data_IF_647869439915
#
_entry.id   IF_647869439915
#
_cell.length_a   1.000
_cell.length_b   1.000
_cell.length_c   1.000
_cell.angle_alpha   90.00
_cell.angle_beta   90.00
_cell.angle_gamma   90.00
#
_symmetry.space_group_name_H-M   'P 1'
#
loop_
_entity.id
_entity.type
_entity.pdbx_description
1 polymer ?
#
# COMPACT_ATOMS: atom_id res chain seq x y z
N UNK A 1 5.84 5.06 17.38
CA UNK A 1 5.78 5.88 16.54
C UNK A 1 3.92 5.48 15.97
N UNK A 2 3.34 6.65 15.78
CA UNK A 2 1.77 6.71 15.52
C UNK A 2 1.50 6.54 14.14
N UNK A 3 0.33 5.39 13.89
CA UNK A 3 -0.43 6.01 12.39
C UNK A 3 -1.79 5.83 13.15
N UNK A 4 -2.65 6.92 13.07
CA UNK A 4 -3.83 6.86 13.48
C UNK A 4 -3.99 6.46 15.05
N UNK A 5 -5.04 5.34 15.24
CA UNK A 5 -4.97 5.29 16.69
C UNK A 5 -3.90 4.30 17.14
N UNK A 6 -3.02 3.67 16.36
CA UNK A 6 -1.84 2.75 16.59
C UNK A 6 -0.85 3.04 16.90
N UNK A 7 -0.19 3.17 18.36
CA UNK A 7 1.39 3.14 18.68
C UNK A 7 1.94 1.90 18.04
N UNK A 8 3.19 2.08 17.50
CA UNK A 8 4.05 0.82 17.02
C UNK A 8 4.65 0.81 18.01
N UNK A 9 4.92 -0.74 18.26
CA UNK A 9 6.13 -1.26 19.61
C UNK A 9 7.83 -0.80 19.23
N UNK A 10 7.94 -0.24 17.56
CA UNK A 10 8.80 0.51 17.39
C UNK A 10 9.04 1.27 16.52
N UNK A 11 9.76 1.93 15.56
CA UNK A 11 10.12 2.47 13.99
C UNK A 11 11.06 1.50 12.91
N UNK A 12 10.35 0.56 13.17
CA UNK A 12 11.26 -0.93 12.09
C UNK A 12 9.78 -1.35 11.59
N UNK A 13 9.77 -1.15 10.48
CA UNK A 13 8.21 -1.87 9.66
C UNK A 13 9.01 -2.94 8.47
N UNK A 14 8.14 -4.20 8.48
CA UNK A 14 8.48 -5.17 7.24
C UNK A 14 7.97 -4.33 6.06
N UNK A 15 8.37 -4.02 4.81
CA UNK A 15 8.29 -3.76 3.37
C UNK A 15 7.63 -4.23 3.03
N UNK A 16 6.22 -4.50 2.26
CA UNK A 16 5.60 -5.46 1.37
C UNK A 16 6.55 -6.01 0.31
N UNK A 17 6.05 -7.21 -0.10
CA UNK A 17 7.12 -7.85 -0.96
C UNK A 17 6.25 -9.27 -1.64
N UNK A 18 5.65 -8.93 -3.26
CA UNK A 18 4.67 -9.83 -3.49
C UNK A 18 5.65 -11.11 -3.87
N UNK A 19 5.20 -12.05 -3.42
CA UNK A 19 5.98 -13.65 -3.32
C UNK A 19 6.70 -14.02 -2.03
N UNK A 20 7.07 -12.76 -1.25
CA UNK A 20 7.70 -12.79 -0.17
C UNK A 20 7.18 -12.62 1.62
N UNK A 21 6.48 -11.89 1.46
CA UNK A 21 5.61 -11.46 2.69
C UNK A 21 4.63 -11.95 2.55
N UNK A 22 4.55 -13.23 2.47
CA UNK A 22 3.61 -14.30 3.32
C UNK A 22 2.74 -14.35 4.46
N UNK A 23 1.79 -14.75 4.78
CA UNK A 23 1.52 -14.88 6.42
C UNK A 23 2.34 -15.74 6.97
N UNK A 24 2.98 -16.79 7.04
CA UNK A 24 4.10 -17.40 7.93
C UNK A 24 5.48 -16.36 7.76
N UNK A 25 5.76 -15.92 7.11
CA UNK A 25 6.93 -15.16 6.93
C UNK A 25 6.61 -13.77 7.67
N UNK A 26 5.58 -12.71 7.55
CA UNK A 26 5.32 -11.91 8.57
C UNK A 26 4.93 -12.06 9.85
N UNK A 27 4.54 -13.13 9.96
CA UNK A 27 4.53 -13.88 11.77
C UNK A 27 5.79 -14.33 12.23
N UNK A 28 7.03 -14.55 11.30
CA UNK A 28 8.38 -14.46 11.57
C UNK A 28 9.02 -13.40 12.16
N UNK A 29 8.51 -11.97 10.83
CA UNK A 29 9.61 -11.02 11.12
C UNK A 29 8.68 -10.53 12.56
N UNK A 30 7.35 -10.46 12.71
CA UNK A 30 6.75 -10.15 13.88
C UNK A 30 7.37 -10.17 15.37
N UNK A 31 7.36 -11.51 15.15
CA UNK A 31 8.19 -12.33 16.21
C UNK A 31 9.51 -12.13 17.00
N UNK A 32 10.08 -11.68 15.40
CA UNK A 32 11.68 -10.90 15.85
C UNK A 32 11.85 -9.64 15.72
N UNK A 33 10.78 -8.78 16.32
CA UNK A 33 10.48 -7.30 16.57
C UNK A 33 10.66 -6.48 15.38
N UNK A 34 9.98 -6.96 14.36
CA UNK A 34 9.26 -5.92 13.53
C UNK A 34 7.90 -4.99 14.11
N UNK A 35 8.09 -3.99 14.14
CA UNK A 35 6.74 -3.13 15.01
C UNK A 35 5.48 -3.21 14.03
N UNK A 36 5.34 -3.06 12.99
CA UNK A 36 4.76 -3.03 11.62
C UNK A 36 5.42 -4.54 10.46
N UNK A 37 4.12 -4.95 10.35
CA UNK A 37 4.06 -6.03 8.87
C UNK A 37 3.32 -5.84 8.11
N UNK A 38 3.43 -5.51 6.88
CA UNK A 38 2.48 -5.32 5.69
C UNK A 38 2.79 -6.51 5.06
N UNK A 39 1.39 -6.52 4.45
CA UNK A 39 0.90 -7.74 3.66
C UNK A 39 1.24 -7.80 2.21
N UNK A 40 1.07 -8.83 1.51
CA UNK A 40 1.37 -8.89 -0.14
C UNK A 40 0.49 -7.87 -0.65
N UNK A 41 1.15 -7.13 -2.13
CA UNK A 41 -0.05 -6.25 -2.47
C UNK A 41 -1.17 -7.14 -3.21
N UNK A 42 -2.24 -6.56 -2.90
CA UNK A 42 -3.50 -7.07 -3.02
C UNK A 42 -3.86 -5.94 -4.09
N UNK A 43 -4.43 -6.84 -5.49
CA UNK A 43 -4.96 -5.99 -6.14
C UNK A 43 -6.96 -5.42 -6.31
N UNK A 44 -6.57 -4.17 -6.63
CA UNK A 44 -8.15 -4.16 -6.16
C UNK A 44 -9.14 -4.29 -7.67
N UNK A 45 -8.89 -4.72 -8.76
CA UNK A 45 -9.85 -5.48 -9.34
C UNK A 45 -10.21 -7.13 -8.91
N UNK A 46 -11.74 -6.80 -8.50
CA UNK A 46 -12.39 -7.43 -8.12
C UNK A 46 -12.97 -8.93 -9.05
N UNK A 47 -12.37 -8.83 -9.51
CA UNK A 47 -12.40 -10.11 -10.64
C UNK A 47 -11.67 -11.52 -10.02
N UNK A 48 -10.42 -10.85 -9.55
CA UNK A 48 -9.54 -11.66 -8.77
C UNK A 48 -9.82 -12.13 -7.65
N UNK A 49 -10.48 -11.19 -6.95
CA UNK A 49 -10.48 -11.70 -5.06
C UNK A 49 -10.84 -13.00 -4.82
N UNK A 50 -11.66 -13.63 -5.51
CA UNK A 50 -12.00 -15.50 -5.20
C UNK A 50 -11.12 -15.68 -5.75
N UNK A 51 -10.13 -15.57 -6.31
CA UNK A 51 -8.72 -16.29 -6.87
C UNK A 51 -8.17 -16.99 -5.67
N UNK A 52 -7.64 -18.50 -5.44
CA UNK A 52 -6.91 -19.29 -4.54
C UNK A 52 -5.41 -18.47 -3.75
N UNK A 53 -4.65 -17.59 -5.05
CA UNK A 53 -3.71 -16.74 -4.77
C UNK A 53 -4.13 -15.34 -4.33
N UNK A 54 -5.30 -14.51 -4.44
CA UNK A 54 -5.38 -13.59 -3.71
C UNK A 54 -6.18 -13.94 -2.29
N UNK A 55 -7.16 -14.97 -2.28
CA UNK A 55 -7.91 -15.69 -1.29
C UNK A 55 -6.01 -16.07 -0.13
N UNK A 56 -5.34 -16.53 -0.44
CA UNK A 56 -4.20 -16.66 0.85
C UNK A 56 -3.19 -15.71 0.57
N UNK A 57 -3.55 -14.23 0.24
CA UNK A 57 -3.19 -12.96 0.25
C UNK A 57 -3.58 -12.11 1.72
N UNK A 58 -4.77 -12.25 1.24
CA UNK A 58 -6.16 -11.48 2.49
C UNK A 58 -5.87 -12.85 3.62
N UNK A 59 -5.68 -13.76 3.89
CA UNK A 59 -5.71 -13.95 4.72
C UNK A 59 -4.81 -13.89 5.78
N UNK A 60 -5.26 -13.37 6.97
CA UNK A 60 -4.64 -12.54 8.13
C UNK A 60 -4.96 -13.39 9.59
N UNK A 61 -5.65 -15.01 9.44
CA UNK A 61 -6.07 -15.42 10.63
C UNK A 61 -4.33 -15.76 11.44
N UNK A 62 -4.65 -15.71 12.56
CA UNK A 62 -3.34 -15.76 13.49
C UNK A 62 -2.29 -14.87 13.50
N UNK A 63 -2.40 -14.09 12.38
CA UNK A 63 -1.37 -12.59 12.87
C UNK A 63 -1.86 -12.10 14.14
N UNK A 64 -0.65 -11.49 15.01
CA UNK A 64 -0.33 -10.59 16.42
C UNK A 64 -0.04 -9.23 15.33
N UNK A 65 -0.51 -8.44 16.23
CA UNK A 65 -0.54 -7.27 16.38
C UNK A 65 -1.22 -6.67 15.01
N UNK A 66 -0.42 -5.22 14.35
CA UNK A 66 -1.86 -4.33 13.75
C UNK A 66 -1.91 -5.17 12.16
N UNK A 67 -2.96 -5.24 11.54
CA UNK A 67 -3.38 -6.18 10.23
C UNK A 67 -3.17 -4.54 9.17
N UNK A 68 -1.47 -4.95 8.80
CA UNK A 68 -1.46 -3.50 7.83
C UNK A 68 -2.16 -4.37 6.35
N UNK A 69 -2.73 -3.73 5.19
CA UNK A 69 -2.71 -4.56 4.31
C UNK A 69 -2.81 -3.44 2.83
N UNK A 70 -1.73 -4.31 2.01
CA UNK A 70 -1.35 -3.38 0.75
C UNK A 70 -2.02 -3.62 -0.48
N UNK A 71 -3.04 -2.58 -0.98
CA UNK A 71 -3.95 -2.45 -1.97
C UNK A 71 -3.64 -1.74 -3.46
N UNK A 72 -3.23 -2.70 -4.53
CA UNK A 72 -2.92 -1.74 -5.66
C UNK A 72 -3.86 -1.67 -6.77
N UNK A 73 -3.57 -0.20 -7.60
CA UNK A 73 -4.93 -0.20 -8.63
C UNK A 73 -4.28 1.12 -8.94
N UNK A 74 -5.69 1.68 -10.14
CA UNK A 74 -5.57 2.95 -11.49
C UNK A 74 -6.68 3.70 -10.94
N UNK A 75 -7.92 3.35 -10.64
CA UNK A 75 -9.17 3.44 -10.86
C UNK A 75 -9.71 4.08 -9.25
N UNK A 76 -9.59 5.14 -9.09
CA UNK A 76 -10.64 5.05 -7.42
C UNK A 76 -11.54 4.75 -6.91
N UNK A 77 -12.55 4.37 -8.24
CA UNK A 77 -13.71 3.48 -7.26
C UNK A 77 -13.36 2.42 -7.19
N UNK A 78 -12.82 1.42 -7.88
CA UNK A 78 -12.09 0.77 -7.82
C UNK A 78 -11.23 -0.04 -5.97
N UNK A 79 -10.18 0.98 -6.19
CA UNK A 79 -9.45 1.24 -5.21
C UNK A 79 -10.42 1.51 -3.94
N UNK A 80 -10.90 2.18 -3.46
CA UNK A 80 -12.40 2.38 -2.45
C UNK A 80 -12.91 1.32 -2.29
N UNK A 81 -13.47 0.83 -3.45
CA UNK A 81 -14.08 -0.65 -2.69
C UNK A 81 -12.84 -2.04 -2.74
N UNK A 82 -11.79 -2.02 -3.20
CA UNK A 82 -10.78 -3.04 -2.11
C UNK A 82 -10.73 -2.91 -0.99
N UNK A 83 -10.02 -0.81 -0.35
CA UNK A 83 -10.15 -1.02 0.55
C UNK A 83 -11.21 -1.17 1.73
N UNK A 84 -12.27 -1.10 1.26
CA UNK A 84 -13.54 -1.38 1.98
C UNK A 84 -13.31 -2.81 2.38
N UNK A 85 -13.61 -3.82 0.78
CA UNK A 85 -13.14 -5.54 0.59
C UNK A 85 -12.44 -5.54 2.09
N UNK A 86 -11.25 -5.32 2.10
CA UNK A 86 -10.21 -5.78 3.23
C UNK A 86 -10.40 -5.14 4.90
N UNK A 87 -10.91 -3.89 4.84
CA UNK A 87 -11.56 -4.08 5.91
C UNK A 87 -12.54 -4.67 6.70
N UNK A 88 -13.77 -4.91 5.52
CA UNK A 88 -14.54 -5.69 6.44
C UNK A 88 -13.79 -7.20 6.18
N UNK A 89 -13.10 -7.50 5.95
CA UNK A 89 -11.52 -9.02 6.27
C UNK A 89 -11.24 -8.71 7.00
N UNK A 90 -10.93 -7.35 7.90
CA UNK A 90 -10.24 -7.63 9.21
C UNK A 90 -9.00 -6.58 9.16
N UNK A 91 -8.85 -6.17 7.84
CA UNK A 91 -7.54 -5.24 7.96
C UNK A 91 -7.78 -3.86 8.54
N UNK A 92 -6.58 -3.41 9.19
CA UNK A 92 -6.66 -2.27 10.27
C UNK A 92 -6.45 -1.09 10.32
N UNK A 93 -5.30 -1.26 8.76
CA UNK A 93 -4.55 -0.36 7.75
C UNK A 93 -4.92 -0.63 6.86
N UNK A 94 -4.95 0.80 5.71
CA UNK A 94 -4.70 0.58 4.36
C UNK A 94 -3.50 0.87 4.24
N UNK A 95 -2.80 0.54 3.28
CA UNK A 95 -1.78 0.93 2.42
C UNK A 95 -1.61 0.82 1.20
N UNK A 96 -1.91 1.99 -0.01
CA UNK A 96 -1.97 2.42 -1.02
C UNK A 96 0.22 2.24 -1.66
N UNK A 97 -0.18 1.08 -2.61
CA UNK A 97 0.77 0.95 -3.15
C UNK A 97 1.08 1.76 -4.85
N UNK A 98 1.61 3.08 -4.83
CA UNK A 98 2.51 3.77 -5.55
C UNK A 98 3.91 3.58 -5.52
N UNK A 99 4.94 2.79 -5.19
CA UNK A 99 6.17 2.33 -5.31
C UNK A 99 6.42 1.27 -6.32
N UNK A 100 5.31 0.50 -6.60
CA UNK A 100 6.05 -0.83 -7.81
C UNK A 100 6.62 -0.37 -8.69
N UNK A 101 7.56 -0.81 -9.27
CA UNK A 101 8.34 -0.43 -10.89
C UNK A 101 7.59 -1.20 -11.90
N UNK A 102 6.79 -2.03 -11.81
CA UNK A 102 6.66 -2.96 -12.82
C UNK A 102 5.39 -2.63 -13.63
N UNK A 103 5.47 -2.76 -14.69
CA UNK A 103 4.30 -1.55 -15.83
C UNK A 103 3.15 -1.90 -15.55
N UNK A 104 2.26 -3.16 -14.94
CA UNK A 104 1.20 -3.44 -14.97
C UNK A 104 0.39 -4.01 -14.32
N UNK A 105 -0.61 -3.54 -13.54
CA UNK A 105 -1.47 -4.11 -12.84
C UNK A 105 -2.66 -4.58 -13.66
N UNK A 106 -3.26 -5.88 -13.91
CA UNK A 106 -4.38 -5.41 -15.23
C UNK A 106 -4.51 -4.77 -16.46
N UNK A 107 -3.37 -4.85 -16.77
CA UNK A 107 -2.85 -4.11 -18.08
C UNK A 107 -3.44 -2.46 -18.22
N UNK A 108 -3.47 -2.11 -17.05
CA UNK A 108 -3.52 -0.30 -16.62
C UNK A 108 -2.09 0.13 -15.80
N UNK A 109 -2.06 0.97 -15.77
CA UNK A 109 -0.52 1.41 -15.22
C UNK A 109 -1.00 1.68 -13.55
N UNK A 110 -0.01 1.35 -12.68
CA UNK A 110 -0.34 0.72 -11.66
C UNK A 110 0.85 0.98 -10.76
N UNK A 111 0.96 1.21 -9.27
CA UNK A 111 2.43 1.82 -8.69
C UNK A 111 3.21 2.63 -9.05
N UNK A 112 4.30 2.65 -9.21
CA UNK A 112 4.95 3.90 -9.46
C UNK A 112 4.76 4.61 -10.64
N UNK A 113 4.26 3.95 -12.00
CA UNK A 113 3.48 4.83 -12.97
C UNK A 113 2.54 5.61 -13.09
N UNK A 114 1.80 5.52 -11.39
CA UNK A 114 1.02 6.52 -11.41
C UNK A 114 1.72 7.82 -11.07
N UNK A 115 2.90 8.12 -10.41
CA UNK A 115 3.46 9.21 -10.26
C UNK A 115 3.83 10.08 -11.08
N UNK A 116 3.35 10.09 -12.27
CA UNK A 116 3.30 10.86 -13.69
C UNK A 116 1.76 11.81 -13.91
N UNK A 117 0.95 11.28 -12.85
CA UNK A 117 -0.12 11.91 -12.87
C UNK A 117 -0.62 12.41 -11.23
N UNK A 118 -0.38 13.36 -10.92
CA UNK A 118 -1.09 13.78 -9.65
C UNK A 118 -2.16 14.04 -9.55
N UNK A 119 -3.27 14.56 -10.56
CA UNK A 119 -4.45 14.16 -10.32
C UNK A 119 -4.80 13.08 -10.14
N UNK A 120 -4.77 12.06 -10.59
CA UNK A 120 -5.09 10.58 -10.78
C UNK A 120 -4.36 9.86 -9.56
N UNK A 121 -3.41 10.42 -8.80
CA UNK A 121 -2.90 10.65 -7.41
C UNK A 121 -4.01 10.80 -6.54
N UNK A 122 -4.25 12.12 -6.40
CA UNK A 122 -4.92 12.89 -5.61
C UNK A 122 -6.21 11.92 -5.85
N UNK A 123 -6.88 11.92 -6.55
CA UNK A 123 -8.60 11.33 -6.60
C UNK A 123 -8.52 9.85 -5.79
N UNK A 124 -7.56 8.81 -6.26
CA UNK A 124 -7.15 7.79 -5.89
C UNK A 124 -7.13 8.02 -4.15
N UNK A 125 -6.37 8.81 -3.68
CA UNK A 125 -5.97 9.25 -2.23
C UNK A 125 -7.58 9.46 -1.59
N UNK A 126 -8.19 10.18 -2.22
CA UNK A 126 -9.38 10.80 -1.58
C UNK A 126 -10.45 10.34 -1.64
N UNK A 127 -10.43 8.92 -2.62
CA UNK A 127 -11.98 8.22 -2.86
C UNK A 127 -10.98 6.99 -1.73
N UNK A 128 -10.26 6.36 -1.68
CA UNK A 128 -9.91 5.40 -0.89
C UNK A 128 -9.67 5.76 1.36
N UNK A 129 -9.76 7.21 1.36
CA UNK A 129 -9.24 7.45 2.52
C UNK A 129 -10.85 7.86 3.01
N UNK A 130 -11.52 8.33 2.12
CA UNK A 130 -13.49 9.15 2.25
C UNK A 130 -14.03 7.28 2.54
N UNK A 131 -14.07 6.10 1.87
CA UNK A 131 -13.95 4.91 1.66
C UNK A 131 -14.14 3.84 2.97
N UNK A 132 -13.04 4.72 4.25
CA UNK A 132 -12.78 3.53 5.17
C UNK A 132 -12.54 4.15 6.25
N UNK A 133 -12.92 3.87 7.82
CA UNK A 133 -12.43 4.43 9.02
C UNK A 133 -11.38 4.27 9.34
N UNK A 134 -10.92 2.70 9.00
CA UNK A 134 -9.39 3.18 9.73
C UNK A 134 -8.31 3.75 8.81
N UNK A 135 -6.99 3.96 9.26
CA UNK A 135 -6.10 4.75 8.63
C UNK A 135 -5.62 4.47 7.39
N UNK A 136 -5.39 5.61 6.61
CA UNK A 136 -4.74 5.15 5.49
C UNK A 136 -3.24 5.77 5.61
N UNK A 137 -2.47 4.46 4.93
CA UNK A 137 -0.95 5.22 4.98
C UNK A 137 -0.62 5.06 2.86
N UNK A 138 0.20 5.42 2.37
CA UNK A 138 0.85 5.42 1.45
C UNK A 138 2.47 4.91 0.92
N UNK A 139 2.28 4.28 0.04
CA UNK A 139 4.04 4.00 -0.31
C UNK A 139 4.45 4.68 -1.86
N UNK A 140 5.38 4.94 -1.83
CA UNK A 140 5.96 6.05 -3.16
C UNK A 140 7.33 5.45 -3.04
N UNK A 141 7.83 5.48 -4.52
CA UNK A 141 8.89 6.03 -4.81
C UNK A 141 9.51 7.46 -5.25
N UNK A 142 10.69 8.08 -5.31
CA UNK A 142 10.58 9.67 -5.63
C UNK A 142 10.58 10.27 -7.00
N UNK A 143 9.93 9.22 -7.78
CA UNK A 143 9.07 9.96 -9.09
C UNK A 143 9.80 9.11 -9.91
N UNK A 144 9.08 9.26 -11.22
CA UNK A 144 9.25 8.45 -12.37
C UNK A 144 10.38 7.82 -12.71
N UNK A 145 11.39 9.14 -13.01
CA UNK A 145 12.92 9.38 -13.35
C UNK A 145 13.54 10.20 -12.98
N UNK A 146 15.13 9.82 -12.81
CA UNK A 146 15.92 11.03 -12.01
C UNK A 146 15.57 12.20 -12.35
N UNK A 147 15.02 12.77 -13.69
CA UNK A 147 14.99 13.64 -14.24
C UNK A 147 13.39 14.31 -13.91
N UNK A 148 12.48 13.64 -13.50
CA UNK A 148 11.07 13.34 -13.00
C UNK A 148 10.65 13.14 -11.43
N UNK A 149 11.39 13.78 -10.70
CA UNK A 149 11.57 13.74 -9.35
C UNK A 149 10.27 14.70 -8.67
N UNK A 150 9.03 13.69 -8.15
CA UNK A 150 8.45 14.85 -7.76
C UNK A 150 7.41 13.79 -6.65
N UNK A 151 8.21 13.21 -5.54
CA UNK A 151 8.06 12.75 -4.54
C UNK A 151 7.19 13.68 -3.55
N UNK A 152 7.68 15.15 -3.99
CA UNK A 152 7.42 16.16 -2.44
C UNK A 152 5.83 16.43 -2.89
N UNK A 153 5.55 16.92 -4.26
CA UNK A 153 3.99 16.87 -4.75
C UNK A 153 3.50 16.41 -3.85
N UNK A 154 3.73 14.82 -4.64
CA UNK A 154 2.57 13.44 -4.09
C UNK A 154 3.01 13.26 -2.94
N UNK A 155 3.84 13.65 -1.72
CA UNK A 155 3.60 14.38 -0.25
C UNK A 155 2.93 14.90 0.19
N UNK A 156 2.93 16.09 -0.57
CA UNK A 156 1.55 17.06 -0.06
C UNK A 156 0.41 17.01 -0.43
N UNK A 157 0.12 15.73 -1.55
CA UNK A 157 -1.23 15.98 -2.01
C UNK A 157 -1.55 14.61 -0.80
N UNK A 158 -0.83 13.45 -0.47
CA UNK A 158 -1.22 12.80 0.42
C UNK A 158 -1.77 13.10 1.62
N UNK A 159 -0.98 14.27 2.42
CA UNK A 159 -1.14 15.23 3.91
C UNK A 159 -2.23 15.54 3.44
N UNK A 160 -2.29 16.19 2.49
CA UNK A 160 -3.61 17.21 2.00
C UNK A 160 -5.26 16.22 2.07
N UNK A 161 -5.06 15.46 2.21
CA UNK A 161 -6.09 14.52 1.77
C UNK A 161 -6.39 12.96 2.91
N UNK A 162 -5.66 13.34 3.67
CA UNK A 162 -5.62 12.54 4.99
C UNK A 162 -4.81 11.39 5.15
N UNK A 163 -4.03 10.94 4.22
CA UNK A 163 -2.17 10.11 4.58
C UNK A 163 -2.41 10.27 5.52
N UNK A 164 -1.94 9.09 6.70
CA UNK A 164 -1.85 8.78 8.10
C UNK A 164 -0.28 8.75 8.08
N UNK A 165 0.25 8.30 7.14
CA UNK A 165 1.82 7.52 6.72
C UNK A 165 2.62 7.80 5.48
N UNK A 166 3.42 8.14 5.49
CA UNK A 166 4.06 8.23 4.05
C UNK A 166 5.48 7.02 3.96
N UNK A 167 5.77 6.03 3.28
CA UNK A 167 7.11 5.07 3.17
C UNK A 167 6.99 6.10 1.80
N UNK A 168 8.83 6.46 1.56
CA UNK A 168 9.14 6.36 0.25
C UNK A 168 10.51 5.65 0.23
N UNK A 169 10.64 5.29 -1.21
CA UNK A 169 11.45 3.91 -1.51
C UNK A 169 12.72 5.40 -2.21
N UNK A 170 13.69 5.90 -1.58
CA UNK A 170 14.65 6.55 -2.09
C UNK A 170 15.12 6.59 -3.51
N UNK A 171 14.62 6.12 -4.42
CA UNK A 171 14.72 5.63 -5.77
C UNK A 171 13.45 6.37 -6.96
N UNK A 172 13.86 6.32 -7.98
CA UNK A 172 12.90 6.54 -8.89
C UNK A 172 12.57 5.33 -9.43
N UNK A 173 10.97 5.27 -10.08
CA UNK A 173 11.01 4.07 -10.97
C UNK A 173 11.34 3.43 -11.92
N UNK A 174 12.73 4.55 -12.78
CA UNK A 174 13.47 4.07 -13.46
C UNK A 174 14.67 3.61 -12.85
N UNK A 175 15.33 3.68 -11.64
CA UNK A 175 15.78 3.17 -11.07
C UNK A 175 16.00 1.46 -11.12
N UNK A 176 14.70 1.54 -11.19
CA UNK A 176 14.49 0.13 -10.35
C UNK A 176 14.97 -0.59 -9.25
N UNK A 177 16.38 -1.63 -8.92
CA UNK A 177 17.07 -1.69 -7.67
C UNK A 177 18.23 -1.63 -8.05
N UNK A 178 18.96 -0.65 -8.57
CA UNK A 178 20.14 0.19 -8.70
C UNK A 178 20.07 1.26 -8.22
#
# INVERSE_FOLDING_TARGET
MRIGPYELENNLMLAPMAGVTDRPFRQLCKRLGAGLVVSEMLSSNPKVWNTAKSQARMNHEGEEGIRSVQIAGADPELMAQAAQFNVDNGAQIIDINMGCPAKKVNKKLAGSALLQYPDTVEAIVKAVVNAVDVPVTLKIRTGWNPENRNGVEIARIAEQNGIQSLAVHGRTRACMYK
#
